data_IF_529589942870
#
_entry.id   IF_529589942870
#
_cell.length_a   1.000
_cell.length_b   1.000
_cell.length_c   1.000
_cell.angle_alpha   90.00
_cell.angle_beta   90.00
_cell.angle_gamma   90.00
#
_symmetry.space_group_name_H-M   'P 1'
#
loop_
_entity.id
_entity.type
_entity.pdbx_description
1 polymer ?
#
# COMPACT_ATOMS: atom_id res chain seq x y z
N UNK A 1 -2.21 20.79 4.94
CA UNK A 1 -0.37 19.72 5.09
C UNK A 1 -0.70 18.27 4.86
N UNK A 2 0.09 17.80 4.12
CA UNK A 2 -0.65 16.03 3.43
C UNK A 2 0.18 14.99 4.97
N UNK A 3 -0.69 14.47 5.66
CA UNK A 3 -0.64 13.45 6.29
C UNK A 3 0.19 12.48 6.29
N UNK A 4 1.38 12.54 6.73
CA UNK A 4 2.39 11.57 6.29
C UNK A 4 2.22 10.53 7.29
N UNK A 5 2.83 8.98 6.40
CA UNK A 5 3.34 8.15 7.00
C UNK A 5 3.88 7.41 6.94
N UNK A 6 4.87 6.27 8.00
CA UNK A 6 6.25 5.68 7.95
C UNK A 6 5.62 4.55 7.71
N UNK A 7 6.48 3.65 6.52
CA UNK A 7 6.23 2.07 6.85
C UNK A 7 7.51 2.22 7.53
N UNK A 8 6.80 1.11 8.58
CA UNK A 8 7.91 0.97 9.87
C UNK A 8 8.46 -0.59 9.73
N UNK A 9 8.36 -1.30 8.71
CA UNK A 9 8.74 -2.31 7.65
C UNK A 9 10.46 -2.14 7.34
N UNK A 10 9.98 -0.83 6.72
CA UNK A 10 11.59 -0.48 5.79
C UNK A 10 12.38 0.72 6.91
N UNK A 11 11.72 1.38 7.51
CA UNK A 11 12.10 3.08 8.23
C UNK A 11 12.16 2.59 9.78
N UNK A 12 12.90 2.95 10.72
CA UNK A 12 13.27 2.50 11.84
C UNK A 12 13.88 0.91 12.21
N UNK A 13 14.80 0.38 11.33
CA UNK A 13 14.90 -1.05 10.99
C UNK A 13 16.11 -1.58 12.25
N UNK A 14 16.58 0.05 12.81
CA UNK A 14 17.78 -0.10 13.75
C UNK A 14 17.08 -0.57 14.94
N UNK A 15 15.61 -0.55 15.43
CA UNK A 15 15.28 -0.67 16.52
C UNK A 15 14.31 -1.86 16.37
N UNK A 16 13.72 -2.56 18.07
CA UNK A 16 12.85 -3.39 18.07
C UNK A 16 11.31 -2.73 17.35
N UNK A 17 10.62 -3.48 16.65
CA UNK A 17 9.57 -3.20 16.26
C UNK A 17 8.51 -2.67 16.67
N UNK A 18 8.28 -2.37 18.40
CA UNK A 18 7.73 -2.17 18.70
C UNK A 18 7.51 -0.43 19.13
N UNK A 19 9.53 -0.51 19.18
CA UNK A 19 9.52 1.02 19.38
C UNK A 19 9.76 1.84 18.50
N UNK A 20 9.65 1.46 17.40
CA UNK A 20 9.76 1.65 16.06
C UNK A 20 8.34 3.14 15.86
N UNK A 21 7.20 2.94 16.64
CA UNK A 21 5.93 3.52 16.61
C UNK A 21 5.97 5.12 17.76
N UNK A 22 7.00 5.13 18.45
CA UNK A 22 7.22 6.28 19.26
C UNK A 22 8.45 6.77 18.43
N UNK A 23 9.43 6.10 17.62
CA UNK A 23 9.89 6.58 16.79
C UNK A 23 9.50 7.79 15.38
N UNK A 24 8.80 7.16 15.21
CA UNK A 24 8.04 7.63 13.79
C UNK A 24 6.87 8.83 14.43
N UNK A 25 6.46 8.54 15.67
CA UNK A 25 5.69 10.04 15.83
C UNK A 25 6.89 10.83 16.64
N UNK A 26 7.97 10.99 17.22
CA UNK A 26 9.09 11.55 17.69
C UNK A 26 9.84 12.95 16.62
N UNK A 27 9.75 11.79 15.22
CA UNK A 27 9.71 12.61 13.78
C UNK A 27 8.89 13.20 13.38
N UNK A 28 7.72 13.28 13.77
CA UNK A 28 6.62 14.08 12.71
C UNK A 28 5.60 13.50 12.44
N UNK A 29 5.63 11.98 12.06
CA UNK A 29 4.80 11.57 11.44
C UNK A 29 3.28 11.40 11.92
N UNK A 30 2.39 11.20 11.29
CA UNK A 30 0.73 11.86 11.57
C UNK A 30 0.84 9.90 11.85
N UNK A 31 0.76 8.83 11.36
CA UNK A 31 0.97 7.70 11.04
C UNK A 31 1.87 6.67 10.72
N UNK A 32 1.73 5.22 11.23
CA UNK A 32 2.44 4.31 10.71
C UNK A 32 1.68 3.07 10.26
N UNK A 33 2.56 2.13 9.35
CA UNK A 33 2.08 1.20 8.58
C UNK A 33 2.83 0.00 8.46
N UNK A 34 2.91 -1.21 8.12
CA UNK A 34 3.47 -2.01 8.40
C UNK A 34 3.40 -3.43 7.16
N UNK A 35 4.36 -4.37 6.99
CA UNK A 35 3.47 -4.94 6.12
C UNK A 35 2.35 -6.78 6.81
N UNK A 36 3.21 -7.20 7.33
CA UNK A 36 2.45 -8.52 7.64
C UNK A 36 2.31 -8.21 9.53
N UNK A 37 0.97 -8.23 9.44
CA UNK A 37 0.39 -8.53 11.10
C UNK A 37 0.43 -9.50 11.54
N UNK A 38 0.63 -10.86 10.91
CA UNK A 38 0.08 -12.39 11.13
C UNK A 38 1.73 -12.72 11.95
N UNK A 39 3.04 -12.16 11.83
CA UNK A 39 4.14 -12.25 12.60
C UNK A 39 3.87 -11.35 13.43
N UNK A 40 3.30 -10.88 14.15
CA UNK A 40 2.99 -9.95 15.17
C UNK A 40 1.84 -9.64 16.17
N UNK A 41 2.85 -9.77 17.56
CA UNK A 41 1.63 -9.38 18.66
C UNK A 41 0.30 -8.11 18.81
N UNK A 42 -0.54 -8.49 18.03
CA UNK A 42 -1.27 -7.47 17.89
C UNK A 42 -1.72 -6.81 19.01
N UNK A 43 -1.17 -7.61 20.10
CA UNK A 43 -1.92 -6.21 21.28
C UNK A 43 -0.68 -5.66 21.92
N UNK A 44 0.20 -5.94 21.72
CA UNK A 44 1.84 -4.85 22.11
C UNK A 44 1.70 -3.65 20.60
N UNK A 45 0.77 -4.45 19.38
CA UNK A 45 1.20 -3.24 17.92
C UNK A 45 -0.14 -2.27 18.64
N UNK A 46 -1.17 -2.73 19.46
CA UNK A 46 -2.37 -1.84 19.62
C UNK A 46 -1.71 -0.86 20.39
N UNK A 47 -0.68 -1.33 21.32
CA UNK A 47 -0.17 -0.33 23.22
C UNK A 47 0.32 0.37 22.70
N UNK A 48 1.49 -0.22 21.75
CA UNK A 48 2.49 0.72 21.18
C UNK A 48 2.22 1.90 20.79
N UNK A 49 1.20 1.77 19.28
CA UNK A 49 0.36 2.58 19.05
C UNK A 49 -0.23 3.79 20.18
N UNK A 50 -0.90 3.61 20.99
CA UNK A 50 -1.30 4.26 21.59
C UNK A 50 -0.64 4.92 22.58
N UNK A 51 0.29 4.24 23.48
CA UNK A 51 1.37 4.44 24.05
C UNK A 51 2.29 5.64 23.33
N UNK A 52 2.54 5.69 21.84
CA UNK A 52 3.19 6.89 21.07
C UNK A 52 2.30 7.91 20.38
N UNK A 53 0.55 7.96 20.62
CA UNK A 53 -0.35 8.53 20.15
C UNK A 53 -0.33 8.47 18.92
N UNK A 54 0.13 7.75 18.25
CA UNK A 54 0.42 7.56 17.01
C UNK A 54 -0.69 6.50 16.02
N UNK A 55 -1.33 6.95 14.93
CA UNK A 55 -2.37 5.92 14.44
C UNK A 55 -1.78 5.16 13.41
N UNK A 56 -2.60 3.70 13.59
CA UNK A 56 -2.19 2.84 12.17
C UNK A 56 -2.74 3.18 11.20
N UNK A 57 -2.26 3.49 9.94
CA UNK A 57 -2.52 3.74 8.48
C UNK A 57 -3.20 2.37 8.08
N UNK A 58 -2.65 1.13 7.84
CA UNK A 58 -2.50 -0.40 7.69
C UNK A 58 -1.58 -0.88 7.80
N UNK A 59 -1.99 -2.20 6.85
CA UNK A 59 -1.22 -3.32 6.69
C UNK A 59 -1.60 -4.27 5.33
N UNK A 60 -0.90 -5.02 4.79
CA UNK A 60 -1.15 -5.97 3.54
C UNK A 60 -2.28 -6.58 3.93
N UNK A 61 -3.68 -7.07 3.73
CA UNK A 61 -4.44 -7.57 4.21
C UNK A 61 -4.91 -8.50 3.36
N UNK A 62 -4.14 -9.47 2.21
CA UNK A 62 -3.70 -10.56 1.59
C UNK A 62 -2.61 -11.34 1.98
N UNK A 63 -2.52 -12.50 1.60
CA UNK A 63 -1.37 -13.58 1.80
C UNK A 63 -1.16 -14.25 0.63
N UNK A 64 -0.93 -15.58 0.92
CA UNK A 64 -0.58 -16.55 -0.15
C UNK A 64 -1.65 -16.98 -0.97
N UNK A 65 -2.67 -16.16 -1.29
CA UNK A 65 -3.73 -16.35 -1.94
C UNK A 65 -3.67 -15.05 -3.27
N UNK A 66 -4.21 -15.56 -4.22
CA UNK A 66 -3.57 -14.52 -5.46
C UNK A 66 -5.74 -14.24 -5.88
N UNK A 67 -5.91 -12.75 -5.98
CA UNK A 67 -7.15 -12.43 -6.68
C UNK A 67 -7.30 -12.77 -8.08
N UNK A 68 -6.42 -13.12 -8.96
CA UNK A 68 -6.09 -13.72 -10.72
C UNK A 68 -6.49 -15.65 -10.31
N UNK A 69 -6.45 -15.50 -9.24
CA UNK A 69 -6.55 -17.34 -9.74
C UNK A 69 -8.28 -17.65 -9.20
N UNK A 70 -9.20 -18.13 -10.20
CA UNK A 70 -10.47 -17.93 -10.08
C UNK A 70 -10.94 -19.26 -8.93
N UNK A 71 -10.19 -20.49 -8.30
CA UNK A 71 -9.95 -21.13 -7.37
C UNK A 71 -9.79 -20.69 -6.12
N UNK A 72 -8.85 -19.23 -5.38
CA UNK A 72 -8.88 -18.88 -4.27
C UNK A 72 -9.93 -18.07 -4.20
N UNK A 73 -10.96 -17.90 -4.24
CA UNK A 73 -12.00 -16.80 -3.68
C UNK A 73 -12.53 -16.74 -2.24
N UNK A 74 -13.18 -18.16 -2.18
CA UNK A 74 -13.62 -18.61 -0.88
C UNK A 74 -12.52 -18.42 -0.12
N UNK A 75 -11.38 -19.22 -0.06
CA UNK A 75 -10.19 -19.09 1.05
C UNK A 75 -9.44 -17.86 0.76
N UNK A 76 -9.58 -16.68 -0.03
CA UNK A 76 -9.03 -15.22 0.01
C UNK A 76 -10.08 -14.86 0.79
N UNK A 77 -11.83 -14.67 1.11
CA UNK A 77 -12.37 -13.98 1.63
C UNK A 77 -11.96 -14.52 2.98
N UNK A 78 -12.02 -15.91 3.43
CA UNK A 78 -11.68 -16.10 4.69
C UNK A 78 -11.02 -15.51 4.97
N UNK A 79 -9.10 -15.23 4.54
CA UNK A 79 -8.20 -15.09 4.93
C UNK A 79 -8.12 -13.32 5.26
N UNK A 80 -9.14 -12.27 4.41
CA UNK A 80 -8.96 -10.90 4.20
C UNK A 80 -9.95 -10.72 5.36
N UNK A 81 -11.13 -11.54 5.75
CA UNK A 81 -12.07 -11.61 7.34
C UNK A 81 -11.17 -11.36 8.07
N UNK A 82 -10.13 -12.66 8.00
CA UNK A 82 -8.59 -12.17 9.33
C UNK A 82 -8.23 -11.08 9.56
N UNK A 83 -7.47 -10.56 8.10
CA UNK A 83 -7.22 -9.29 8.08
C UNK A 83 -7.87 -8.10 8.46
N UNK A 84 -8.97 -8.13 8.36
CA UNK A 84 -10.05 -7.08 8.74
C UNK A 84 -10.22 -7.48 10.35
N UNK A 85 -10.00 -8.65 10.86
CA UNK A 85 -10.47 -8.70 12.27
C UNK A 85 -9.44 -7.96 13.18
N UNK A 86 -7.92 -8.28 12.39
CA UNK A 86 -6.96 -7.69 12.61
C UNK A 86 -6.64 -6.11 13.18
N UNK A 87 -7.23 -5.64 11.88
CA UNK A 87 -6.79 -4.31 11.50
C UNK A 87 -8.13 -3.78 12.66
N UNK A 88 -9.02 -4.40 12.96
CA UNK A 88 -10.34 -3.97 13.76
C UNK A 88 -9.72 -3.71 15.72
N UNK A 89 -8.70 -5.12 15.82
CA UNK A 89 -8.14 -5.14 16.82
C UNK A 89 -7.20 -4.13 17.37
N UNK A 90 -5.94 -3.45 16.18
CA UNK A 90 -5.28 -2.58 16.56
C UNK A 90 -5.80 -0.92 15.72
N UNK A 91 -6.78 -1.37 15.48
CA UNK A 91 -7.44 0.67 14.90
C UNK A 91 -6.42 1.03 13.55
N UNK A 92 -6.24 -0.27 13.00
CA UNK A 92 -6.23 0.49 11.41
C UNK A 92 -7.22 0.76 10.53
N UNK A 93 -6.81 1.10 9.64
CA UNK A 93 -8.27 2.10 8.90
C UNK A 93 -7.99 1.64 7.42
N UNK A 94 -7.27 0.82 6.73
CA UNK A 94 -7.16 0.31 5.64
C UNK A 94 -6.50 -1.24 5.44
N UNK A 95 -6.55 -1.79 4.54
CA UNK A 95 -5.49 -2.97 4.39
C UNK A 95 -5.14 -2.70 2.69
N UNK A 96 -3.82 -3.03 2.47
CA UNK A 96 -3.71 -3.51 1.07
C UNK A 96 -3.64 -4.53 0.68
N UNK A 97 -4.09 -4.54 -0.60
CA UNK A 97 -4.64 -5.61 -1.66
C UNK A 97 -3.55 -5.78 -2.73
N UNK A 98 -2.94 -6.96 -3.18
CA UNK A 98 -2.36 -6.82 -4.34
C UNK A 98 -3.18 -8.13 -5.83
N UNK A 99 -3.03 -8.08 -6.78
CA UNK A 99 -3.60 -8.77 -7.55
C UNK A 99 -3.34 -10.45 -7.81
N UNK A 100 -1.36 -10.45 -6.92
CA UNK A 100 -1.33 -12.13 -7.12
C UNK A 100 -0.38 -12.24 -5.77
N UNK A 101 -0.14 -13.27 -4.90
CA UNK A 101 0.11 -13.51 -4.26
C UNK A 101 1.68 -13.75 -4.14
N UNK A 102 2.08 -12.28 -3.25
CA UNK A 102 3.81 -12.03 -2.95
C UNK A 102 4.37 -13.02 -1.83
N UNK A 103 5.23 -13.22 -2.30
CA UNK A 103 6.36 -14.31 -1.08
C UNK A 103 7.07 -13.65 -0.83
N UNK A 104 8.52 -14.25 0.08
CA UNK A 104 9.48 -13.75 0.60
C UNK A 104 10.71 -12.10 -0.65
N UNK A 105 10.61 -10.97 0.05
CA UNK A 105 11.17 -10.43 -0.63
C UNK A 105 10.33 -9.46 -1.62
N UNK A 106 8.86 -9.92 -1.29
CA UNK A 106 8.00 -9.47 -3.01
C UNK A 106 8.04 -10.53 -3.97
N UNK A 107 8.69 -11.21 -3.98
CA UNK A 107 8.24 -12.33 -5.70
C UNK A 107 6.81 -12.62 -5.85
N UNK A 108 6.62 -12.83 -6.71
CA UNK A 108 5.31 -13.13 -7.28
C UNK A 108 5.51 -14.70 -7.37
N UNK A 109 4.99 -15.79 -6.00
CA UNK A 109 4.72 -16.54 -5.71
C UNK A 109 4.34 -17.36 -7.31
N UNK A 110 3.33 -16.84 -7.85
CA UNK A 110 2.45 -17.62 -9.11
C UNK A 110 2.09 -16.39 -10.40
N UNK A 111 2.44 -16.78 -11.42
CA UNK A 111 2.94 -15.67 -12.89
C UNK A 111 1.65 -16.51 -13.14
N UNK A 112 0.53 -17.16 -13.63
CA UNK A 112 -0.52 -18.09 -13.59
C UNK A 112 -0.33 -17.97 -15.33
N UNK A 113 0.81 -18.34 -16.02
CA UNK A 113 1.14 -18.24 -17.43
C UNK A 113 0.03 -19.25 -17.99
N UNK A 114 -0.47 -20.05 -17.09
CA UNK A 114 -1.45 -21.11 -18.25
C UNK A 114 -3.00 -20.20 -18.05
N UNK A 115 -3.37 -19.20 -17.42
CA UNK A 115 -4.62 -17.84 -17.50
C UNK A 115 -4.32 -16.92 -18.34
N UNK A 116 -5.65 -16.79 -19.19
CA UNK A 116 -5.37 -15.81 -20.11
C UNK A 116 -6.09 -14.67 -19.28
N UNK A 117 -5.39 -13.22 -19.91
CA UNK A 117 -5.55 -11.79 -18.97
C UNK A 117 -6.63 -11.80 -18.61
N UNK A 118 -8.35 -12.24 -19.85
CA UNK A 118 -9.59 -11.63 -19.87
C UNK A 118 -9.90 -13.04 -18.25
N UNK A 119 -9.53 -14.49 -18.17
CA UNK A 119 -9.64 -15.05 -16.79
C UNK A 119 -9.06 -14.49 -15.50
N UNK A 120 -7.74 -14.05 -15.52
CA UNK A 120 -7.34 -13.02 -14.45
C UNK A 120 -7.93 -11.95 -13.96
N UNK A 121 -8.48 -11.27 -15.11
CA UNK A 121 -9.19 -9.80 -14.37
C UNK A 121 -10.40 -10.55 -14.16
N UNK A 122 -11.44 -11.39 -14.80
CA UNK A 122 -13.06 -11.52 -13.88
C UNK A 122 -12.49 -12.56 -12.48
N UNK A 123 -11.61 -13.25 -12.12
CA UNK A 123 -11.38 -13.81 -10.86
C UNK A 123 -10.99 -12.74 -10.27
N UNK A 124 -10.06 -11.46 -10.61
CA UNK A 124 -9.95 -10.39 -9.81
C UNK A 124 -11.44 -9.36 -9.44
N UNK A 125 -12.01 -9.18 -10.27
CA UNK A 125 -12.93 -8.49 -10.38
C UNK A 125 -14.09 -9.35 -9.46
N UNK A 126 -14.53 -10.56 -9.90
CA UNK A 126 -15.64 -11.30 -8.88
C UNK A 126 -15.12 -11.49 -7.41
N UNK A 127 -13.65 -11.78 -7.19
CA UNK A 127 -13.44 -11.89 -5.77
C UNK A 127 -13.39 -10.16 -5.03
N UNK A 128 -12.73 -9.20 -5.59
CA UNK A 128 -12.91 -7.83 -5.47
C UNK A 128 -14.81 -7.53 -4.85
N UNK A 129 -15.06 -7.83 -5.95
CA UNK A 129 -16.86 -7.40 -5.58
C UNK A 129 -17.79 -8.56 -4.70
N UNK A 130 -17.34 -9.42 -3.87
CA UNK A 130 -17.28 -10.30 -2.51
C UNK A 130 -16.19 -9.49 -1.56
N UNK A 131 -15.32 -8.92 -1.92
CA UNK A 131 -14.51 -8.49 -0.83
C UNK A 131 -15.27 -6.76 -0.19
N UNK A 132 -15.86 -6.77 -1.24
CA UNK A 132 -16.17 -5.02 -0.68
C UNK A 132 -17.07 -5.18 -0.05
N UNK A 133 -18.15 -6.08 0.23
CA UNK A 133 -19.28 -6.54 1.07
C UNK A 133 -18.71 -6.99 2.88
N UNK A 134 -17.56 -7.38 2.65
CA UNK A 134 -16.31 -7.51 4.18
C UNK A 134 -16.12 -5.86 4.53
N UNK A 135 -15.27 -5.33 3.56
CA UNK A 135 -14.99 -4.01 3.89
C UNK A 135 -16.01 -3.13 4.30
N UNK A 136 -16.73 -3.18 3.56
CA UNK A 136 -18.43 -2.53 4.46
C UNK A 136 -18.74 -2.93 5.17
N UNK A 137 -18.92 -3.82 5.96
CA UNK A 137 -19.11 -4.54 7.10
C UNK A 137 -18.15 -3.87 8.39
N UNK A 138 -17.21 -4.08 7.88
CA UNK A 138 -15.95 -4.21 9.14
C UNK A 138 -15.74 -2.58 8.90
N UNK A 139 -15.98 -1.64 8.24
CA UNK A 139 -15.79 0.09 8.22
C UNK A 139 -14.52 0.07 7.50
N UNK A 140 -13.29 -0.90 7.04
CA UNK A 140 -11.77 -0.88 6.72
C UNK A 140 -12.15 -0.86 5.39
N UNK A 141 -11.56 0.16 4.84
CA UNK A 141 -10.82 0.15 3.39
C UNK A 141 -9.82 -0.47 2.73
N UNK A 142 -9.99 -1.02 1.47
CA UNK A 142 -8.89 -1.88 0.81
C UNK A 142 -8.37 -1.16 0.09
N UNK A 143 -6.81 -0.75 -0.36
CA UNK A 143 -6.25 -0.42 -1.08
C UNK A 143 -5.89 -1.23 -2.13
N UNK A 144 -6.10 -1.17 -3.02
CA UNK A 144 -5.77 -2.11 -4.39
C UNK A 144 -4.58 -1.81 -5.11
N UNK A 145 -3.04 -2.04 -5.14
CA UNK A 145 -2.12 -1.83 -5.34
C UNK A 145 -1.78 -2.68 -6.11
N UNK A 146 -1.19 -1.76 -7.67
CA UNK A 146 -0.71 -2.11 -8.91
C UNK A 146 0.95 -2.31 -8.60
N UNK A 147 1.74 -3.17 -8.77
CA UNK A 147 3.13 -3.10 -8.84
C UNK A 147 4.29 -3.51 -10.37
N UNK A 148 5.49 -2.81 -9.68
CA UNK A 148 6.47 -2.93 -10.92
C UNK A 148 6.68 -4.18 -11.08
N UNK A 149 6.57 -4.76 -12.51
CA UNK A 149 7.07 -6.07 -13.14
C UNK A 149 8.12 -5.57 -13.74
N UNK A 150 9.28 -4.61 -13.56
CA UNK A 150 10.24 -4.85 -14.38
C UNK A 150 11.81 -5.10 -13.42
N UNK A 151 11.54 -5.11 -11.92
CA UNK A 151 12.41 -5.19 -10.95
C UNK A 151 12.42 -5.84 -10.13
N UNK A 152 11.43 -5.59 -9.19
CA UNK A 152 10.74 -6.06 -7.62
C UNK A 152 9.32 -7.17 -7.80
N UNK A 153 8.40 -7.04 -8.85
CA UNK A 153 7.04 -7.79 -8.75
C UNK A 153 7.26 -9.21 -10.10
N UNK A 154 7.96 -8.94 -10.80
CA UNK A 154 7.65 -9.59 -12.10
C UNK A 154 6.79 -10.97 -12.23
N UNK A 155 6.10 -10.59 -13.18
CA UNK A 155 4.90 -11.45 -13.15
C UNK A 155 3.26 -11.19 -12.63
N UNK A 156 3.47 -10.15 -11.81
CA UNK A 156 2.64 -9.59 -11.12
C UNK A 156 1.11 -9.66 -12.38
N UNK A 157 0.21 -9.21 -11.98
CA UNK A 157 -0.96 -8.93 -13.23
C UNK A 157 -1.29 -7.21 -13.05
N UNK A 158 -1.60 -6.92 -11.85
CA UNK A 158 -2.11 -5.50 -11.85
C UNK A 158 -0.80 -4.69 -12.37
N UNK A 159 -0.76 -4.02 -12.79
CA UNK A 159 0.41 -3.55 -13.59
C UNK A 159 0.48 -1.66 -13.92
N UNK A 160 -0.68 -1.22 -13.81
CA UNK A 160 -0.98 0.44 -14.28
C UNK A 160 -2.24 0.91 -13.72
N UNK A 161 -2.16 2.41 -13.29
CA UNK A 161 -2.72 2.84 -12.79
C UNK A 161 -4.55 2.76 -13.45
N UNK A 162 -4.35 2.46 -14.87
CA UNK A 162 -5.01 2.85 -15.69
C UNK A 162 -6.43 1.58 -15.15
N UNK A 163 -5.67 0.01 -14.90
CA UNK A 163 -6.10 -0.76 -14.80
C UNK A 163 -6.97 -1.00 -13.64
N UNK A 164 -6.52 -0.58 -12.57
CA UNK A 164 -6.67 -0.19 -11.17
C UNK A 164 -8.32 0.65 -11.02
N UNK A 165 -7.85 1.68 -11.55
CA UNK A 165 -8.79 2.77 -11.86
C UNK A 165 -10.03 2.10 -12.59
N UNK A 166 -9.72 1.27 -14.26
CA UNK A 166 -11.01 0.87 -14.07
C UNK A 166 -11.73 -0.34 -13.71
N UNK A 167 -10.96 -1.14 -12.59
CA UNK A 167 -11.70 -2.26 -11.77
C UNK A 167 -12.33 -1.85 -10.53
N UNK A 168 -11.69 -0.56 -10.11
CA UNK A 168 -12.21 0.28 -8.50
C UNK A 168 -13.11 0.75 -9.24
N UNK A 169 -13.78 1.32 -10.14
CA UNK A 169 -14.61 2.04 -10.82
C UNK A 169 -16.36 1.46 -11.05
N UNK A 170 -15.55 -0.05 -12.15
CA UNK A 170 -16.72 -1.10 -12.18
C UNK A 170 -17.47 -1.41 -11.32
N UNK A 171 -16.38 -1.69 -10.27
CA UNK A 171 -16.81 -2.03 -8.81
C UNK A 171 -17.87 -0.90 -7.99
N UNK A 172 -17.41 0.29 -8.00
CA UNK A 172 -17.85 1.58 -7.99
C UNK A 172 -18.70 1.89 -5.65
N UNK A 173 -17.38 1.17 -5.20
CA UNK A 173 -17.28 1.09 -4.02
C UNK A 173 -16.60 2.10 -3.14
N UNK A 174 -16.99 2.73 -2.54
CA UNK A 174 -16.15 3.62 -1.69
C UNK A 174 -15.03 2.93 -0.16
N UNK A 175 -15.40 1.55 -0.56
CA UNK A 175 -14.85 0.63 0.23
C UNK A 175 -13.39 0.04 -0.31
N UNK A 176 -13.15 0.48 -1.58
CA UNK A 176 -11.84 -0.19 -2.69
C UNK A 176 -11.47 1.39 -3.47
N UNK A 177 -10.67 1.24 -2.64
CA UNK A 177 -9.88 2.42 -3.52
C UNK A 177 -7.79 2.02 -4.11
N UNK A 178 -7.50 2.35 -4.91
CA UNK A 178 -6.37 2.46 -5.16
C UNK A 178 -5.21 3.08 -4.03
N UNK A 179 -4.07 1.87 -4.24
CA UNK A 179 -3.22 2.52 -3.79
C UNK A 179 -2.39 2.87 -4.80
N UNK A 180 -1.62 4.14 -5.04
CA UNK A 180 -0.69 4.52 -5.38
C UNK A 180 0.57 4.79 -5.54
N UNK A 181 1.23 3.76 -5.71
CA UNK A 181 2.92 3.99 -5.53
C UNK A 181 3.64 4.59 -6.63
N UNK A 182 4.43 5.34 -6.17
CA UNK A 182 4.82 6.34 -7.08
C UNK A 182 6.47 5.74 -7.93
N UNK A 183 6.90 5.07 -7.07
CA UNK A 183 8.10 4.38 -7.23
C UNK A 183 7.62 2.92 -8.41
N UNK A 184 6.40 2.09 -7.99
CA UNK A 184 5.66 1.00 -8.96
C UNK A 184 5.39 1.64 -9.95
N UNK A 185 5.29 2.56 -9.95
CA UNK A 185 4.42 3.51 -11.23
C UNK A 185 5.45 4.19 -12.32
N UNK A 186 6.78 4.53 -11.23
CA UNK A 186 7.79 5.32 -12.34
C UNK A 186 8.39 4.06 -13.36
N UNK A 187 8.15 2.98 -12.88
CA UNK A 187 9.04 1.82 -13.47
C UNK A 187 8.00 1.39 -14.83
N UNK A 188 6.82 1.54 -14.28
CA UNK A 188 5.94 0.75 -15.22
C UNK A 188 5.04 1.97 -16.38
N UNK A 189 4.93 3.09 -15.94
CA UNK A 189 4.04 4.08 -16.81
C UNK A 189 5.08 5.40 -17.02
N UNK A 190 5.29 5.80 -15.77
CA UNK A 190 6.13 7.30 -15.88
C UNK A 190 4.86 8.31 -15.71
N UNK A 191 4.79 9.64 -16.18
CA UNK A 191 4.07 10.25 -16.02
C UNK A 191 3.52 11.00 -14.97
N UNK A 192 4.14 10.65 -13.58
CA UNK A 192 3.32 10.04 -12.04
C UNK A 192 2.80 11.19 -11.98
N UNK A 193 2.56 12.53 -11.98
CA UNK A 193 1.93 13.73 -11.86
C UNK A 193 0.38 13.98 -12.51
N UNK A 194 0.46 13.31 -13.99
CA UNK A 194 -0.83 12.84 -14.89
C UNK A 194 -1.19 12.20 -14.09
N UNK A 195 -0.60 10.86 -14.12
CA UNK A 195 -1.34 9.67 -13.21
C UNK A 195 -1.85 10.00 -12.13
N UNK A 196 -1.35 10.61 -11.50
CA UNK A 196 -2.49 10.85 -10.04
C UNK A 196 -3.92 12.14 -10.48
N UNK A 197 -3.51 13.27 -11.27
CA UNK A 197 -4.57 14.33 -11.76
C UNK A 197 -5.89 13.18 -12.30
N UNK A 198 -5.49 12.15 -13.21
CA UNK A 198 -6.26 11.44 -14.15
C UNK A 198 -7.09 10.64 -13.20
N UNK A 199 -6.67 10.27 -12.16
CA UNK A 199 -7.21 9.19 -11.82
C UNK A 199 -7.32 9.49 -10.00
N UNK A 200 -7.14 11.02 -9.39
CA UNK A 200 -7.54 11.00 -8.57
C UNK A 200 -9.10 10.67 -7.36
N UNK A 201 -9.87 10.51 -7.99
CA UNK A 201 -11.33 9.98 -7.73
C UNK A 201 -11.11 9.01 -6.88
N UNK A 202 -10.16 8.05 -7.38
CA UNK A 202 -10.13 6.52 -7.35
C UNK A 202 -8.27 6.79 -6.29
N UNK A 203 -7.94 7.34 -5.84
CA UNK A 203 -6.71 6.84 -5.19
C UNK A 203 -6.78 7.56 -3.45
N UNK A 204 -6.61 6.20 -3.33
CA UNK A 204 -7.13 6.19 -1.62
C UNK A 204 -6.10 5.96 -0.33
N UNK A 205 -4.64 5.92 -1.37
CA UNK A 205 -3.65 5.93 -0.20
C UNK A 205 -2.55 6.19 -1.62
N UNK A 206 -1.48 6.96 -1.02
CA UNK A 206 0.26 7.01 -2.20
C UNK A 206 1.04 6.46 -1.39
N UNK A 207 1.71 5.69 -2.21
CA UNK A 207 3.24 5.25 -1.64
C UNK A 207 4.33 6.52 -1.95
N UNK A 208 5.22 6.55 -1.16
CA UNK A 208 6.47 7.38 -1.95
C UNK A 208 7.92 6.90 -1.80
N UNK A 209 8.62 6.15 -2.86
CA UNK A 209 10.14 5.88 -3.07
C UNK A 209 10.60 6.62 -3.88
N UNK A 210 12.02 7.07 -4.00
CA UNK A 210 12.53 7.46 -5.36
C UNK A 210 13.08 6.38 -6.16
N UNK A 211 12.97 6.37 -7.87
CA UNK A 211 13.33 5.32 -8.80
C UNK A 211 14.52 6.11 -9.33
N UNK A 212 15.07 5.22 -9.27
CA UNK A 212 15.57 4.20 -9.15
C UNK A 212 16.03 3.95 -7.89
N UNK A 213 16.03 2.52 -6.59
CA UNK A 213 16.93 2.07 -5.71
C UNK A 213 15.66 2.28 -4.64
N UNK A 214 14.38 2.55 -4.52
CA UNK A 214 13.30 2.69 -3.97
C UNK A 214 13.90 2.78 -2.65
N UNK A 215 14.65 4.39 -2.21
CA UNK A 215 15.07 4.86 -1.15
C UNK A 215 14.34 6.29 -1.15
N UNK A 216 14.76 7.49 -0.33
CA UNK A 216 14.32 8.75 0.10
C UNK A 216 14.18 9.79 -1.04
N UNK A 217 13.45 10.60 -1.08
CA UNK A 217 13.16 12.01 -2.28
C UNK A 217 14.48 12.55 -2.44
N UNK A 218 14.34 12.29 -3.37
CA UNK A 218 15.70 13.11 -4.11
C UNK A 218 16.78 12.55 -4.48
N UNK A 219 17.04 11.05 -4.46
CA UNK A 219 17.78 9.95 -4.72
C UNK A 219 17.96 9.63 -6.07
N UNK A 220 16.88 9.98 -6.46
CA UNK A 220 16.49 8.90 -7.73
C UNK A 220 15.46 10.40 -8.48
N UNK A 221 15.15 9.69 -9.91
CA UNK A 221 14.58 10.84 -11.13
C UNK A 221 13.26 11.29 -10.77
N UNK A 222 12.20 10.98 -9.94
CA UNK A 222 10.97 11.56 -9.82
C UNK A 222 11.09 12.32 -8.94
N UNK A 223 10.40 13.98 -9.26
CA UNK A 223 10.15 15.25 -9.04
C UNK A 223 8.95 15.33 -8.10
N UNK A 224 9.79 14.85 -7.07
CA UNK A 224 8.85 14.85 -5.93
C UNK A 224 8.07 16.25 -5.25
N UNK A 225 9.08 17.13 -5.57
CA UNK A 225 8.47 18.88 -5.54
C UNK A 225 6.76 18.78 -6.07
N UNK A 226 7.29 18.53 -7.41
CA UNK A 226 6.16 18.49 -8.35
C UNK A 226 4.72 17.31 -7.89
N UNK A 227 4.82 16.07 -7.34
CA UNK A 227 4.44 15.82 -7.04
C UNK A 227 3.16 15.88 -5.55
N UNK A 228 4.09 16.34 -4.57
CA UNK A 228 3.25 17.08 -3.34
C UNK A 228 2.63 18.10 -3.86
N UNK A 229 3.49 19.11 -4.68
CA UNK A 229 2.30 20.26 -5.64
C UNK A 229 1.27 19.81 -5.76
N UNK A 230 1.18 18.86 -6.89
CA UNK A 230 0.02 18.24 -7.39
C UNK A 230 -1.13 17.53 -6.42
N UNK A 231 -0.74 17.18 -5.39
CA UNK A 231 -1.37 16.69 -4.21
C UNK A 231 -2.33 17.87 -3.68
N UNK A 232 -1.69 18.96 -3.14
CA UNK A 232 -2.09 20.14 -2.32
C UNK A 232 -3.04 20.79 -3.46
N UNK A 233 -2.53 20.55 -4.31
CA UNK A 233 -3.44 21.58 -5.59
C UNK A 233 -5.23 20.75 -5.82
N UNK A 234 -4.78 19.24 -5.62
CA UNK A 234 -5.41 18.57 -5.94
C UNK A 234 -6.54 18.22 -4.56
N UNK A 235 -6.17 18.81 -3.64
CA UNK A 235 -6.74 18.83 -2.05
C UNK A 235 -7.11 17.15 -1.53
N UNK A 236 -5.77 16.57 -1.63
CA UNK A 236 -5.05 14.98 -1.11
C UNK A 236 -5.66 15.15 0.39
N UNK A 237 -6.67 14.27 0.98
CA UNK A 237 -6.64 14.12 1.98
C UNK A 237 -6.33 12.87 3.31
N UNK A 238 -5.99 11.82 2.17
CA UNK A 238 -5.74 10.92 2.53
C UNK A 238 -4.27 10.82 3.01
N UNK A 239 -3.72 9.35 3.94
CA UNK A 239 -2.54 9.52 3.92
C UNK A 239 -1.15 9.05 2.64
N UNK A 240 -0.30 9.53 2.70
CA UNK A 240 0.87 9.80 1.96
C UNK A 240 2.32 8.37 2.48
N UNK A 241 1.88 7.40 2.31
CA UNK A 241 3.01 6.31 3.07
C UNK A 241 4.60 6.32 2.44
N UNK A 242 5.44 6.60 3.21
CA UNK A 242 6.35 6.23 2.60
C UNK A 242 7.27 5.14 3.25
N UNK A 243 7.09 4.25 1.68
CA UNK A 243 7.56 2.44 2.02
C UNK A 243 9.03 2.67 1.06
N UNK A 244 9.80 2.66 1.52
CA UNK A 244 11.69 3.69 1.38
C UNK A 244 12.47 2.48 2.33
N UNK A 245 13.64 2.41 1.42
CA UNK A 245 14.71 1.83 2.00
C UNK A 245 16.10 2.86 2.03
N UNK A 246 16.08 3.37 3.09
CA UNK A 246 17.12 4.49 3.17
C UNK A 246 18.18 4.47 3.12
N UNK A 247 18.81 4.92 2.07
CA UNK A 247 20.23 5.04 1.45
C UNK A 247 21.44 4.71 2.28
N UNK A 248 21.08 5.84 3.28
CA UNK A 248 22.26 5.55 4.42
C UNK A 248 21.55 5.02 5.69
N UNK A 249 20.86 6.02 6.32
CA UNK A 249 20.14 5.60 7.43
C UNK A 249 18.55 6.21 7.50
N UNK A 250 17.68 6.22 8.51
CA UNK A 250 16.89 6.66 8.65
C UNK A 250 16.55 7.54 9.41
N UNK A 251 17.58 8.22 9.87
CA UNK A 251 17.29 10.20 10.22
C UNK A 251 18.03 10.77 9.25
N UNK A 252 18.52 10.37 7.65
CA UNK A 252 18.69 10.88 6.75
C UNK A 252 17.49 10.47 6.02
N UNK A 253 16.74 9.80 5.73
CA UNK A 253 15.94 9.83 5.07
C UNK A 253 14.50 10.43 5.42
N UNK A 254 14.39 10.76 6.86
CA UNK A 254 13.32 11.45 7.51
C UNK A 254 13.52 12.74 7.00
N UNK A 255 14.66 13.33 7.29
CA UNK A 255 14.95 14.70 6.79
C UNK A 255 14.64 14.58 5.33
N UNK A 256 14.93 13.77 4.38
CA UNK A 256 14.53 14.26 3.30
C UNK A 256 13.22 14.61 2.92
N UNK A 257 12.37 13.73 3.65
CA UNK A 257 10.74 13.24 3.91
C UNK A 257 10.04 14.35 4.04
N UNK A 258 10.94 15.36 5.47
CA UNK A 258 10.24 16.13 5.43
C UNK A 258 10.72 17.79 5.43
N UNK A 259 11.86 17.66 4.25
CA UNK A 259 11.98 18.96 3.40
C UNK A 259 11.45 19.56 2.58
N UNK A 260 10.00 19.12 2.15
CA UNK A 260 9.22 19.70 1.39
C UNK A 260 7.92 19.49 2.39
#
# INVERSE_FOLDING_TARGET
MLKRCACIDTLYTEKDFYERFAAAKADGFDAVEFWDWRIRDLDKVRDAAQAAGITISGFNGDNDLSLVDPTHKERYLENLKASLDAAKKVGAQTVTIHSNALGDGGIVVNHYDELSDTVKLCSMYDTLLASVKLAEEYQIRMNLEGLNIKVDHVGNFLQTTQMAAEVTRLIGSPWLMILFDAYHMQYNEGAICYNIEKYFDQIGHIHIADCPGRHEPGTGEINYHAVYETLKRLGYKYRVGYELFPLTDTATAVKAIFKD
#
